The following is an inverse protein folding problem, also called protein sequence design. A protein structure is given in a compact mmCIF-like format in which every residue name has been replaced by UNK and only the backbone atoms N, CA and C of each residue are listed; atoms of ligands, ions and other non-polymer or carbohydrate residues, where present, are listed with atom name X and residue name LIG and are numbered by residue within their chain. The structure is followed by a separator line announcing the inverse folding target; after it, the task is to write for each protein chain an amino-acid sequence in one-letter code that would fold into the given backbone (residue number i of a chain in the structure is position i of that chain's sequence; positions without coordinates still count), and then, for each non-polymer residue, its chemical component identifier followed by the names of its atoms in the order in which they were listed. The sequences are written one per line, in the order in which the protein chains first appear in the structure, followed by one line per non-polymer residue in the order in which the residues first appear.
data_IF_844311479803
#
_entry.id   IF_844311479803
#
_cell.length_a   1.000
_cell.length_b   1.000
_cell.length_c   1.000
_cell.angle_alpha   90.00
_cell.angle_beta   90.00
_cell.angle_gamma   90.00
#
_symmetry.space_group_name_H-M   'P 1'
#
loop_
_entity.id
_entity.type
_entity.pdbx_description
1 polymer ?
#
# COMPACT_ATOMS: atom_id res chain seq x y z
N UNK A 1 -23.76 -7.98 26.67
CA UNK A 1 -24.23 -6.86 26.00
C UNK A 1 -23.54 -7.12 24.36
N UNK A 2 -24.38 -6.39 23.66
CA UNK A 2 -24.29 -6.81 21.93
C UNK A 2 -24.68 -5.58 21.03
N UNK A 3 -23.58 -5.46 20.33
CA UNK A 3 -23.69 -4.09 19.16
C UNK A 3 -23.57 -4.67 17.68
N UNK A 4 -24.50 -3.35 16.85
CA UNK A 4 -24.09 -3.95 15.55
C UNK A 4 -24.09 -2.17 14.83
N UNK A 5 -23.28 -1.96 14.16
CA UNK A 5 -23.20 -0.76 13.10
C UNK A 5 -24.15 -0.72 11.56
N UNK A 6 -24.98 0.10 11.48
CA UNK A 6 -25.28 0.20 10.17
C UNK A 6 -25.39 1.42 9.63
N UNK A 7 -25.24 1.61 8.29
CA UNK A 7 -25.15 2.61 7.15
C UNK A 7 -26.02 2.82 6.26
N UNK A 8 -27.19 3.98 5.94
CA UNK A 8 -28.27 3.79 4.78
C UNK A 8 -27.91 3.12 4.13
N UNK A 9 -28.82 2.23 2.99
CA UNK A 9 -28.82 1.95 1.90
C UNK A 9 -28.13 0.41 2.05
N UNK A 10 -28.08 0.12 3.18
CA UNK A 10 -27.57 -1.56 3.14
C UNK A 10 -27.82 -2.39 4.35
N UNK A 11 -28.05 -3.36 3.90
CA UNK A 11 -29.68 -4.02 4.75
C UNK A 11 -28.93 -4.65 5.67
N UNK A 12 -27.83 -4.49 5.75
CA UNK A 12 -26.51 -5.71 6.52
C UNK A 12 -26.15 -5.10 8.07
N UNK A 13 -25.43 -5.15 8.79
CA UNK A 13 -24.35 -4.16 9.41
C UNK A 13 -23.09 -3.90 8.68
N UNK A 14 -22.34 -3.28 9.08
CA UNK A 14 -20.93 -3.00 8.58
C UNK A 14 -20.37 -3.64 9.39
N UNK A 15 -20.60 -3.49 10.84
CA UNK A 15 -19.81 -3.97 11.66
C UNK A 15 -20.41 -4.70 13.15
N UNK A 16 -20.22 -5.69 14.02
CA UNK A 16 -21.24 -6.16 15.05
C UNK A 16 -19.58 -6.75 15.92
N UNK A 17 -20.24 -6.66 17.36
CA UNK A 17 -19.84 -6.73 18.15
C UNK A 17 -20.37 -7.25 19.86
N UNK A 18 -19.27 -7.14 21.00
CA UNK A 18 -19.89 -7.45 22.26
C UNK A 18 -19.43 -7.73 22.95
N UNK A 19 -19.68 -8.23 24.28
CA UNK A 19 -18.50 -8.99 25.58
C UNK A 19 -18.99 -10.66 25.14
N UNK A 20 -18.06 -11.45 25.28
CA UNK A 20 -18.15 -12.78 25.65
C UNK A 20 -17.16 -13.00 26.72
N UNK A 21 -17.69 -13.83 27.33
CA UNK A 21 -17.16 -14.56 28.60
C UNK A 21 -16.17 -15.69 28.33
N UNK A 22 -16.76 -16.89 27.41
CA UNK A 22 -16.53 -18.17 27.61
C UNK A 22 -15.46 -18.69 26.02
N UNK A 23 -15.26 -17.52 25.43
CA UNK A 23 -14.25 -17.86 24.12
C UNK A 23 -12.63 -18.44 24.79
N UNK A 24 -12.40 -18.12 25.85
CA UNK A 24 -10.75 -18.65 26.27
C UNK A 24 -11.17 -19.59 26.86
N UNK A 25 -12.53 -20.63 27.46
CA UNK A 25 -12.09 -21.35 27.95
C UNK A 25 -11.77 -23.10 26.93
N UNK A 26 -12.04 -22.63 25.62
CA UNK A 26 -11.54 -24.17 24.85
C UNK A 26 -9.49 -23.75 25.14
N UNK A 27 -9.08 -22.68 25.08
CA UNK A 27 -7.86 -22.62 25.26
C UNK A 27 -7.32 -22.32 26.90
N UNK A 28 -8.37 -23.14 27.85
CA UNK A 28 -7.49 -23.50 29.71
C UNK A 28 -7.99 -22.17 30.57
N UNK A 29 -8.61 -21.36 30.17
CA UNK A 29 -8.73 -20.10 31.18
C UNK A 29 -10.31 -19.24 30.66
N UNK A 30 -11.54 -19.59 30.81
CA UNK A 30 -12.31 -18.42 30.48
C UNK A 30 -11.94 -16.71 31.14
N UNK A 31 -11.98 -16.14 30.34
CA UNK A 31 -11.47 -14.27 30.29
C UNK A 31 -12.63 -13.73 29.85
N UNK A 32 -13.35 -13.21 30.23
CA UNK A 32 -14.02 -11.94 29.88
C UNK A 32 -13.28 -11.28 29.08
N UNK A 33 -14.21 -10.99 27.58
CA UNK A 33 -13.49 -9.78 27.03
C UNK A 33 -14.54 -9.47 25.78
N UNK A 34 -14.31 -8.18 25.10
CA UNK A 34 -14.88 -7.45 24.61
C UNK A 34 -14.45 -7.38 23.04
N UNK A 35 -14.75 -7.53 22.07
CA UNK A 35 -14.35 -6.94 20.39
C UNK A 35 -15.40 -6.60 19.72
N UNK A 36 -15.14 -6.14 18.56
CA UNK A 36 -16.01 -6.62 17.41
C UNK A 36 -15.67 -6.90 16.05
N UNK A 37 -16.28 -7.77 15.14
CA UNK A 37 -15.07 -7.40 13.76
C UNK A 37 -16.43 -6.63 12.68
N UNK A 38 -15.62 -6.93 11.41
CA UNK A 38 -16.16 -5.80 9.94
C UNK A 38 -15.31 -6.42 9.24
N UNK A 39 -16.78 -6.44 8.01
CA UNK A 39 -16.30 -6.94 6.39
C UNK A 39 -15.51 -5.77 6.00
N UNK A 40 -13.99 -6.15 6.01
CA UNK A 40 -12.94 -4.56 5.10
C UNK A 40 -13.57 -4.59 4.01
N UNK A 41 -13.93 -5.27 3.12
CA UNK A 41 -14.26 -5.04 1.77
C UNK A 41 -15.51 -4.08 1.86
N UNK A 42 -16.91 -4.74 2.60
CA UNK A 42 -17.58 -3.68 2.77
C UNK A 42 -17.42 -2.49 2.97
N UNK A 43 -16.43 -2.13 3.89
CA UNK A 43 -15.80 -1.11 4.08
C UNK A 43 -15.51 0.01 3.07
N UNK A 44 -14.22 -0.56 2.37
CA UNK A 44 -13.88 -0.07 0.96
C UNK A 44 -14.69 0.48 0.26
N UNK A 45 -16.35 -0.61 -0.13
CA UNK A 45 -16.75 -0.40 -1.61
C UNK A 45 -18.28 0.74 -0.77
N UNK A 46 -18.07 0.19 0.20
CA UNK A 46 -19.20 1.58 0.98
C UNK A 46 -18.71 2.71 0.98
N UNK A 47 -17.14 3.00 1.87
CA UNK A 47 -16.53 3.95 2.33
C UNK A 47 -15.99 4.90 1.11
N UNK A 48 -16.42 6.63 0.93
CA UNK A 48 -15.98 7.26 0.42
C UNK A 48 -14.32 7.95 0.42
N UNK A 49 -13.39 6.90 1.28
CA UNK A 49 -12.05 7.43 1.75
C UNK A 49 -11.43 8.38 0.31
N UNK A 50 -10.85 9.08 -0.01
CA UNK A 50 -10.58 10.17 -1.04
C UNK A 50 -9.15 9.35 -1.06
N UNK A 51 -9.13 8.24 -1.81
CA UNK A 51 -7.56 7.72 -2.26
C UNK A 51 -6.78 8.58 -3.66
N UNK A 52 -6.22 9.32 -2.73
CA UNK A 52 -5.12 10.44 -3.37
C UNK A 52 -3.74 9.07 -3.70
N UNK A 53 -3.89 8.51 -5.11
CA UNK A 53 -2.77 7.93 -5.31
C UNK A 53 -2.41 8.44 -5.62
N UNK A 54 -0.70 8.37 -5.57
CA UNK A 54 0.47 8.76 -6.13
C UNK A 54 0.65 8.73 -7.72
N UNK A 55 0.20 9.82 -8.35
CA UNK A 55 0.43 10.04 -9.77
C UNK A 55 1.81 9.45 -10.17
N UNK A 56 1.93 8.30 -11.26
CA UNK A 56 3.34 8.16 -11.84
C UNK A 56 4.19 7.63 -10.34
N UNK A 57 5.82 7.76 -11.49
CA UNK A 57 6.26 7.00 -11.02
C UNK A 57 8.03 7.30 -11.30
N UNK A 58 9.27 6.95 -10.40
CA UNK A 58 10.60 6.48 -10.97
C UNK A 58 11.04 5.27 -11.27
N UNK A 59 10.74 5.19 -12.06
CA UNK A 59 11.78 3.72 -12.75
C UNK A 59 13.19 3.77 -12.67
N UNK A 60 13.97 2.79 -12.55
CA UNK A 60 14.96 2.91 -11.68
C UNK A 60 15.51 1.77 -12.45
N UNK A 61 16.93 1.53 -13.54
CA UNK A 61 17.81 0.79 -13.78
C UNK A 61 18.11 -0.61 -13.05
N UNK A 62 18.05 -1.94 -13.59
CA UNK A 62 18.61 -2.93 -13.02
C UNK A 62 20.30 -2.91 -12.73
N UNK A 63 20.82 -2.73 -11.41
CA UNK A 63 21.87 -2.26 -11.12
C UNK A 63 22.57 -2.47 -9.92
N UNK A 64 23.98 -2.32 -9.36
CA UNK A 64 24.50 -3.19 -8.56
C UNK A 64 25.20 -1.74 -7.59
N UNK A 65 25.20 -0.02 -8.27
CA UNK A 65 25.53 0.48 -7.64
C UNK A 65 24.98 1.06 -6.56
N UNK A 66 26.09 1.78 -5.80
CA UNK A 66 25.74 1.97 -4.32
C UNK A 66 25.14 3.29 -4.70
N UNK A 67 25.56 4.01 -5.11
CA UNK A 67 25.07 5.75 -5.32
C UNK A 67 23.55 5.79 -5.85
N UNK A 68 23.22 4.60 -6.79
CA UNK A 68 22.18 4.34 -7.50
C UNK A 68 21.08 4.15 -6.04
N UNK A 69 21.65 2.97 -5.19
CA UNK A 69 20.81 2.46 -3.88
C UNK A 69 20.49 3.79 -3.24
N UNK A 70 21.45 4.20 -2.43
CA UNK A 70 21.34 5.86 -1.65
C UNK A 70 20.23 6.33 -2.28
N UNK A 71 20.32 6.58 -3.26
CA UNK A 71 18.84 7.61 -3.92
C UNK A 71 17.82 7.01 -4.33
N UNK A 72 17.85 5.59 -4.29
CA UNK A 72 16.67 5.05 -4.29
C UNK A 72 16.06 4.93 -2.58
N UNK A 73 16.83 5.03 -2.09
CA UNK A 73 16.27 5.29 -0.49
C UNK A 73 15.95 6.48 0.12
N UNK A 74 16.72 7.50 -0.88
CA UNK A 74 16.02 8.96 -0.68
C UNK A 74 14.84 8.99 -1.00
N UNK A 75 14.89 9.19 -2.45
CA UNK A 75 13.19 8.99 -3.08
C UNK A 75 12.48 8.47 -2.23
N UNK A 76 12.61 7.12 -1.72
CA UNK A 76 11.37 6.63 -1.00
C UNK A 76 10.80 7.29 0.38
N UNK A 77 12.09 7.26 1.21
CA UNK A 77 11.96 8.28 2.51
C UNK A 77 11.29 9.56 1.80
N UNK A 78 10.94 10.01 0.65
CA UNK A 78 10.26 11.11 0.40
C UNK A 78 8.91 11.03 -0.30
N UNK A 79 9.09 10.18 -0.03
CA UNK A 79 7.41 9.53 -0.21
C UNK A 79 7.23 9.38 -1.64
N UNK A 80 8.42 9.28 -2.42
CA UNK A 80 8.26 9.03 -3.86
C UNK A 80 8.46 7.52 -4.32
N UNK A 81 6.70 7.07 -5.42
CA UNK A 81 6.91 5.77 -5.83
C UNK A 81 8.30 5.41 -6.97
N UNK A 82 9.19 4.36 -6.42
CA UNK A 82 10.35 3.75 -7.11
C UNK A 82 10.25 2.44 -7.27
N UNK A 83 10.33 2.26 -8.87
CA UNK A 83 10.16 0.88 -9.70
C UNK A 83 11.43 0.45 -10.06
N UNK A 84 11.97 -0.60 -9.33
CA UNK A 84 13.23 -1.10 -9.83
C UNK A 84 13.00 -1.81 -11.46
N UNK A 85 13.72 -2.15 -12.02
CA UNK A 85 13.95 -2.76 -13.45
C UNK A 85 14.09 -4.42 -13.21
N UNK A 86 13.38 -5.24 -13.68
CA UNK A 86 13.92 -6.89 -13.16
C UNK A 86 14.96 -6.81 -14.13
N UNK A 87 15.98 -7.92 -13.76
CA UNK A 87 17.14 -8.22 -14.77
C UNK A 87 16.51 -8.31 -16.14
N UNK A 88 17.53 -7.65 -17.12
CA UNK A 88 16.85 -7.70 -18.36
C UNK A 88 15.68 -6.58 -19.13
N UNK A 89 14.85 -6.62 -18.09
CA UNK A 89 13.62 -4.87 -18.36
C UNK A 89 14.53 -3.99 -19.14
N UNK A 90 14.28 -3.54 -19.91
CA UNK A 90 14.21 -2.00 -20.80
C UNK A 90 13.59 -0.71 -20.10
N UNK A 91 14.16 -0.02 -20.25
CA UNK A 91 13.23 0.98 -20.08
C UNK A 91 12.46 1.47 -20.42
N UNK A 92 11.59 0.95 -22.04
CA UNK A 92 10.09 0.89 -22.39
C UNK A 92 9.25 0.34 -21.43
N UNK A 93 9.53 -0.77 -20.56
CA UNK A 93 8.78 -1.08 -19.56
C UNK A 93 8.48 -0.30 -18.17
N UNK A 94 8.68 0.99 -18.11
CA UNK A 94 8.37 1.73 -16.97
C UNK A 94 7.17 2.63 -17.50
N UNK A 95 6.80 2.88 -18.30
CA UNK A 95 5.35 3.07 -18.63
C UNK A 95 3.68 2.08 -18.08
N UNK A 96 4.56 1.01 -18.35
CA UNK A 96 3.50 -0.09 -17.87
C UNK A 96 3.65 -0.35 -16.80
N UNK A 97 4.36 0.25 -16.01
CA UNK A 97 5.05 -0.09 -14.29
C UNK A 97 4.18 1.54 -13.98
N UNK A 98 3.70 2.70 -14.60
CA UNK A 98 3.27 3.76 -14.52
C UNK A 98 3.82 4.20 -14.06
N UNK A 99 5.21 4.84 -14.25
CA UNK A 99 6.06 5.42 -13.97
C UNK A 99 5.89 6.44 -15.30
N UNK A 100 6.25 7.52 -14.23
CA UNK A 100 6.40 9.17 -15.57
C UNK A 100 7.96 9.73 -15.86
N UNK A 101 9.04 9.13 -14.56
CA UNK A 101 10.49 10.08 -14.72
C UNK A 101 11.24 8.29 -14.98
N UNK A 102 12.05 8.64 -14.88
CA UNK A 102 13.44 7.39 -14.40
C UNK A 102 14.70 8.45 -13.71
N UNK A 103 15.45 7.15 -13.10
CA UNK A 103 16.87 7.50 -13.12
C UNK A 103 17.61 7.48 -14.21
N UNK A 104 18.88 8.05 -14.65
CA UNK A 104 19.77 8.22 -15.79
C UNK A 104 21.12 9.20 -15.18
N UNK A 105 21.75 7.47 -15.65
CA UNK A 105 23.24 8.26 -14.60
C UNK A 105 23.64 9.24 -16.07
N UNK A 106 23.96 10.09 -15.17
CA UNK A 106 25.26 11.54 -16.25
C UNK A 106 26.20 11.34 -15.47
N UNK A 107 27.21 10.78 -16.03
CA UNK A 107 28.80 11.08 -15.07
C UNK A 107 28.71 10.26 -14.34
N UNK A 108 29.37 10.18 -12.88
CA UNK A 108 29.55 10.28 -11.46
C UNK A 108 27.73 9.90 -10.78
N UNK A 109 26.81 10.86 -11.62
CA UNK A 109 25.99 10.97 -10.46
C UNK A 109 24.24 10.65 -11.26
N UNK A 110 23.62 10.40 -10.52
CA UNK A 110 21.96 9.69 -10.94
C UNK A 110 21.17 11.08 -10.78
N UNK A 111 20.27 11.08 -11.82
CA UNK A 111 19.10 12.04 -11.89
C UNK A 111 17.79 11.84 -12.51
N UNK A 112 16.98 12.43 -11.72
CA UNK A 112 15.86 11.86 -12.14
C UNK A 112 15.23 13.14 -12.97
N UNK A 113 14.74 12.07 -14.28
CA UNK A 113 14.50 12.74 -15.66
C UNK A 113 12.87 12.44 -15.76
N UNK A 114 11.94 13.06 -16.55
CA UNK A 114 11.26 12.79 -17.04
C UNK A 114 10.95 11.59 -18.25
N UNK A 115 10.29 10.71 -18.16
CA UNK A 115 10.73 9.55 -19.70
C UNK A 115 10.28 10.36 -20.98
N UNK A 116 11.16 10.36 -21.72
CA UNK A 116 10.91 10.75 -23.24
C UNK A 116 9.82 10.09 -23.89
N UNK A 117 9.18 10.95 -24.50
CA UNK A 117 7.52 10.88 -24.98
C UNK A 117 7.99 10.31 -26.08
#
# INVERSE_FOLDING_TARGET
MVFAVFVPGVGQSIAQGGRYDDIGADFGRARPATGFSTDLKTLVTLGQAEIVLPSGGIWVPDSTDAALWQMVCQLRSEGQRVVQALPGQQASAAREADCDRQLIQHGEHWQVMPLAS
#
